data_IF_416786318387
#
_entry.id   IF_416786318387
#
_cell.length_a   1.000
_cell.length_b   1.000
_cell.length_c   1.000
_cell.angle_alpha   90.00
_cell.angle_beta   90.00
_cell.angle_gamma   90.00
#
_symmetry.space_group_name_H-M   'P 1'
#
loop_
_entity.id
_entity.type
_entity.pdbx_description
1 polymer ?
#
# COMPACT_ATOMS: atom_id res chain seq x y z
N UNK A 1 -5.15 -4.34 -0.84
CA UNK A 1 -5.65 -3.13 -0.65
C UNK A 1 -6.19 -2.52 0.09
N UNK A 2 -5.77 -0.87 0.38
CA UNK A 2 -6.70 -0.23 1.78
C UNK A 2 -8.04 -0.07 1.22
N UNK A 3 -8.38 0.76 0.27
CA UNK A 3 -9.68 0.50 -0.59
C UNK A 3 -9.45 -0.01 -1.96
N UNK A 4 -10.58 -1.40 -2.31
CA UNK A 4 -11.35 -1.69 -3.10
C UNK A 4 -12.57 -1.45 -2.90
N UNK A 5 -12.49 -0.27 -4.34
CA UNK A 5 -14.34 0.35 -4.71
C UNK A 5 -15.30 -0.57 -5.55
N UNK A 6 -16.59 -0.64 -5.28
CA UNK A 6 -17.59 -1.34 -5.75
C UNK A 6 -18.03 0.18 -6.66
N UNK A 7 -17.14 0.26 -7.57
CA UNK A 7 -17.21 1.89 -9.20
C UNK A 7 -16.28 0.84 -9.71
N UNK A 8 -16.71 1.53 -11.60
CA UNK A 8 -16.64 1.56 -12.75
C UNK A 8 -14.82 0.89 -12.41
N UNK A 9 -13.95 1.36 -11.79
CA UNK A 9 -12.67 0.68 -11.81
C UNK A 9 -12.59 -0.13 -10.92
N UNK A 10 -13.26 -0.40 -10.13
CA UNK A 10 -13.61 -1.54 -9.11
C UNK A 10 -13.77 -3.02 -9.57
N UNK A 11 -14.79 -2.57 -10.78
CA UNK A 11 -15.69 -3.78 -11.27
C UNK A 11 -14.10 -3.79 -12.64
N UNK A 12 -13.94 -2.69 -13.58
CA UNK A 12 -12.70 -3.47 -14.41
C UNK A 12 -11.70 -4.21 -13.89
N UNK A 13 -11.20 -3.71 -12.75
CA UNK A 13 -9.99 -4.74 -12.44
C UNK A 13 -10.66 -6.27 -11.93
N UNK A 14 -11.81 -6.10 -11.53
CA UNK A 14 -12.45 -7.57 -10.76
C UNK A 14 -12.40 -8.62 -12.38
N UNK A 15 -13.05 -7.74 -13.36
CA UNK A 15 -13.08 -8.46 -14.61
C UNK A 15 -11.68 -9.20 -15.38
N UNK A 16 -10.38 -8.34 -15.01
CA UNK A 16 -9.67 -8.96 -15.13
C UNK A 16 -8.92 -9.71 -14.29
N UNK A 17 -9.47 -9.97 -12.98
CA UNK A 17 -9.35 -10.98 -12.27
C UNK A 17 -9.89 -12.18 -12.18
N UNK A 18 -10.92 -12.17 -12.11
CA UNK A 18 -12.22 -13.75 -13.18
C UNK A 18 -11.60 -13.69 -14.37
N UNK A 19 -10.70 -13.15 -15.30
CA UNK A 19 -10.78 -13.81 -16.13
C UNK A 19 -9.51 -14.59 -16.09
N UNK A 20 -8.30 -13.95 -15.21
CA UNK A 20 -7.26 -14.63 -14.80
C UNK A 20 -7.83 -16.16 -13.97
N UNK A 21 -8.37 -16.31 -13.52
CA UNK A 21 -8.66 -17.33 -12.26
C UNK A 21 -9.44 -18.32 -13.26
N UNK A 22 -10.52 -17.72 -14.32
CA UNK A 22 -10.93 -18.91 -14.90
C UNK A 22 -9.79 -19.56 -16.11
N UNK A 23 -8.71 -18.66 -16.58
CA UNK A 23 -7.40 -19.18 -17.45
C UNK A 23 -6.78 -20.09 -16.16
N UNK A 24 -7.07 -20.71 -14.42
CA UNK A 24 -6.17 -21.04 -14.24
C UNK A 24 -5.01 -20.76 -13.54
N UNK A 25 -4.80 -19.13 -13.32
CA UNK A 25 -4.30 -18.43 -12.44
C UNK A 25 -4.85 -18.34 -11.15
N UNK A 26 -3.82 -18.73 -10.03
CA UNK A 26 -4.33 -18.61 -8.46
C UNK A 26 -4.50 -17.15 -8.67
N UNK A 27 -5.31 -16.77 -7.73
CA UNK A 27 -5.23 -15.37 -7.13
C UNK A 27 -5.97 -14.87 -6.12
N UNK A 28 -5.42 -14.52 -5.19
CA UNK A 28 -5.19 -14.47 -3.86
C UNK A 28 -5.64 -12.24 -3.42
N UNK A 29 -7.09 -12.52 -3.23
CA UNK A 29 -7.41 -10.80 -2.76
C UNK A 29 -7.57 -10.70 -1.28
N UNK A 30 -6.72 -9.34 -0.49
CA UNK A 30 -7.07 -9.09 0.54
C UNK A 30 -6.78 -7.75 0.46
N UNK A 31 -8.42 -7.53 0.94
CA UNK A 31 -8.70 -5.95 1.10
C UNK A 31 -8.96 -5.33 2.34
N UNK A 32 -8.62 -4.05 2.92
CA UNK A 32 -8.58 -3.66 4.24
C UNK A 32 -10.62 -3.48 4.61
N UNK A 33 -11.02 -4.04 5.60
CA UNK A 33 -12.75 -3.92 6.06
C UNK A 33 -12.91 -2.51 6.24
N UNK A 34 -12.20 -1.68 6.63
CA UNK A 34 -13.04 -0.15 6.90
C UNK A 34 -12.17 0.50 5.59
N UNK A 35 -11.30 0.39 4.92
CA UNK A 35 -10.72 1.24 3.97
C UNK A 35 -12.11 1.00 2.69
N UNK A 36 -12.21 -0.59 2.72
CA UNK A 36 -12.98 -1.01 1.65
C UNK A 36 -14.51 -1.30 2.17
N UNK A 37 -15.11 -0.59 3.14
CA UNK A 37 -16.18 -0.72 3.72
C UNK A 37 -18.01 -0.58 2.61
N UNK A 38 -17.33 -0.01 1.56
CA UNK A 38 -18.78 0.34 0.46
C UNK A 38 -18.86 -1.24 -0.94
N UNK A 39 -17.68 -1.57 -0.40
CA UNK A 39 -17.57 -2.84 -1.27
C UNK A 39 -18.43 -3.96 -0.40
N UNK A 40 -19.19 -4.18 -1.64
CA UNK A 40 -20.78 -4.89 -1.16
C UNK A 40 -20.27 -6.31 -1.38
N UNK A 41 -21.51 -6.94 -0.31
CA UNK A 41 -21.34 -8.82 -0.49
C UNK A 41 -21.50 -9.54 -2.03
N UNK A 42 -22.32 -8.66 -3.07
CA UNK A 42 -22.84 -9.14 -4.32
C UNK A 42 -21.04 -8.69 -5.28
N UNK A 43 -20.24 -8.03 -5.01
CA UNK A 43 -19.54 -7.92 -5.59
C UNK A 43 -18.25 -9.27 -4.99
N UNK A 44 -18.07 -9.13 -3.64
CA UNK A 44 -17.27 -10.67 -2.94
C UNK A 44 -17.49 -12.00 -3.68
N UNK A 45 -18.76 -12.14 -3.10
CA UNK A 45 -19.44 -13.15 -4.04
C UNK A 45 -19.20 -13.67 -5.31
N UNK A 46 -18.73 -12.89 -6.29
CA UNK A 46 -18.49 -13.11 -7.68
C UNK A 46 -17.47 -13.30 -7.73
N UNK A 47 -16.37 -12.28 -7.52
CA UNK A 47 -15.13 -12.97 -6.78
C UNK A 47 -15.03 -14.05 -6.55
N UNK A 48 -15.45 -14.85 -5.44
CA UNK A 48 -14.99 -15.90 -4.75
C UNK A 48 -16.01 -16.79 -5.84
N UNK A 49 -16.85 -17.01 -6.32
CA UNK A 49 -17.63 -17.77 -7.42
C UNK A 49 -16.47 -18.10 -8.88
N UNK A 50 -15.73 -17.43 -9.18
CA UNK A 50 -14.75 -17.51 -10.15
C UNK A 50 -13.83 -17.84 -9.60
N UNK A 51 -13.58 -18.55 -8.44
CA UNK A 51 -12.21 -19.48 -7.65
C UNK A 51 -11.31 -18.32 -7.39
N UNK A 52 -11.28 -17.05 -6.98
CA UNK A 52 -10.74 -15.97 -6.03
C UNK A 52 -10.68 -16.27 -4.82
N UNK A 53 -9.73 -16.68 -4.37
CA UNK A 53 -9.58 -15.99 -2.27
C UNK A 53 -9.73 -14.70 -2.03
N UNK A 54 -10.71 -14.50 -1.57
CA UNK A 54 -11.19 -12.83 -0.87
C UNK A 54 -11.37 -13.01 0.91
N UNK A 55 -10.18 -12.08 0.84
CA UNK A 55 -10.25 -12.58 2.93
C UNK A 55 -10.43 -10.81 2.53
N UNK A 56 -11.23 -10.22 4.00
CA UNK A 56 -10.73 -8.25 4.36
C UNK A 56 -10.08 -8.94 5.79
N UNK A 57 -9.14 -7.90 5.70
CA UNK A 57 -7.96 -7.69 6.99
C UNK A 57 -8.74 -7.00 7.93
N UNK A 58 -9.05 -7.12 8.84
CA UNK A 58 -8.97 -6.83 10.45
C UNK A 58 -10.80 -6.64 10.26
N UNK A 59 -11.46 -7.46 9.96
CA UNK A 59 -12.88 -7.37 9.73
C UNK A 59 -13.06 -7.17 10.80
N UNK A 60 -14.25 -6.35 11.22
CA UNK A 60 -15.45 -5.91 11.95
C UNK A 60 -15.89 -7.19 12.53
N UNK A 61 -15.53 -7.74 13.88
CA UNK A 61 -16.56 -8.54 14.26
C UNK A 61 -16.67 -8.22 15.41
N UNK A 62 -18.25 -8.61 16.44
CA UNK A 62 -18.99 -8.59 17.53
C UNK A 62 -18.18 -9.56 18.40
N UNK A 63 -17.90 -8.87 19.33
CA UNK A 63 -18.01 -7.69 19.88
C UNK A 63 -17.15 -6.31 19.60
N UNK A 64 -17.20 -5.20 18.96
CA UNK A 64 -16.53 -4.61 18.33
C UNK A 64 -15.45 -3.88 19.56
N UNK A 65 -14.71 -4.61 20.66
CA UNK A 65 -13.75 -3.73 21.29
C UNK A 65 -12.50 -5.48 21.00
N UNK A 66 -12.24 -5.45 20.10
CA UNK A 66 -11.06 -6.48 19.33
C UNK A 66 -9.84 -5.10 19.24
N UNK A 67 -9.01 -5.67 19.96
CA UNK A 67 -7.66 -4.78 20.02
C UNK A 67 -7.34 -4.78 18.12
N UNK A 68 -7.43 -5.31 17.54
CA UNK A 68 -7.35 -5.28 16.31
C UNK A 68 -7.99 -4.87 15.34
N UNK A 69 -9.22 -4.00 16.01
CA UNK A 69 -10.19 -3.09 15.21
C UNK A 69 -9.15 -1.50 14.70
N UNK A 70 -8.22 -1.32 15.75
CA UNK A 70 -7.62 0.23 14.61
C UNK A 70 -6.34 -0.56 14.62
N UNK A 71 -6.39 -2.16 13.79
CA UNK A 71 -5.06 -2.11 12.77
C UNK A 71 -5.58 -2.31 11.13
N UNK A 72 -5.27 -1.38 10.66
CA UNK A 72 -5.49 -0.86 9.53
C UNK A 72 -4.39 -1.40 8.45
N UNK A 73 -4.36 -2.04 7.52
CA UNK A 73 -3.66 -2.47 6.30
C UNK A 73 -3.67 -1.22 5.04
N UNK A 74 -3.12 -0.40 5.44
CA UNK A 74 -2.91 0.88 4.56
C UNK A 74 -1.81 0.68 2.97
N UNK A 75 -1.46 -0.66 3.11
CA UNK A 75 -0.48 -0.71 1.75
C UNK A 75 -1.17 -1.38 0.55
N UNK A 76 -0.84 -0.65 -0.18
CA UNK A 76 -1.61 -0.58 -2.08
C UNK A 76 0.12 -1.92 -2.35
N UNK A 77 -0.51 -3.13 -2.56
CA UNK A 77 0.81 -4.05 -3.30
C UNK A 77 -0.16 -5.26 -4.25
N UNK A 78 0.45 -5.20 -5.24
CA UNK A 78 0.50 -6.45 -6.06
C UNK A 78 1.67 -7.00 -6.42
N UNK A 79 1.18 -8.35 -6.39
CA UNK A 79 2.08 -9.07 -7.31
C UNK A 79 2.00 -10.63 -8.31
N UNK A 80 2.49 -10.47 -9.36
CA UNK A 80 2.44 -11.38 -10.30
C UNK A 80 3.54 -12.22 -10.58
N UNK A 81 3.25 -13.45 -10.53
CA UNK A 81 4.30 -14.77 -10.75
C UNK A 81 5.40 -14.80 -10.05
N UNK A 82 5.38 -13.67 -8.56
CA UNK A 82 6.50 -13.35 -8.07
C UNK A 82 7.73 -12.79 -8.75
N UNK A 83 7.47 -12.14 -9.64
CA UNK A 83 8.39 -11.56 -10.51
C UNK A 83 8.06 -9.86 -10.81
N UNK A 84 6.94 -9.19 -10.72
CA UNK A 84 6.35 -7.82 -10.99
C UNK A 84 5.70 -8.12 -9.85
N UNK A 85 6.21 -6.96 -9.52
CA UNK A 85 6.15 -5.90 -7.81
C UNK A 85 5.11 -4.70 -8.64
N UNK A 86 3.90 -4.56 -7.64
CA UNK A 86 3.26 -2.89 -7.81
C UNK A 86 3.07 -2.45 -6.54
N UNK A 87 3.85 -1.23 -5.82
CA UNK A 87 3.65 -0.53 -5.03
C UNK A 87 3.42 0.67 -5.22
N UNK A 88 2.48 1.87 -4.74
CA UNK A 88 2.69 2.61 -3.72
C UNK A 88 1.32 3.57 -2.89
N UNK A 89 0.85 4.59 -3.41
CA UNK A 89 -0.09 5.29 -2.82
C UNK A 89 -2.00 4.87 -3.65
N UNK A 90 -1.40 4.58 -4.85
CA UNK A 90 -3.13 4.53 -5.64
C UNK A 90 -3.82 3.07 -5.29
N UNK A 91 -4.90 3.45 -4.73
CA UNK A 91 -5.57 2.16 -4.81
C UNK A 91 -6.75 1.82 -5.62
N UNK A 92 -7.66 1.36 -5.70
CA UNK A 92 -8.44 0.29 -7.04
C UNK A 92 -9.85 1.59 -6.65
N UNK A 93 -9.53 2.60 -7.06
CA UNK A 93 -11.24 3.31 -7.06
C UNK A 93 -11.07 4.53 -7.78
N UNK A 94 -12.41 4.78 -8.64
CA UNK A 94 -12.03 5.75 -10.05
C UNK A 94 -12.03 6.93 -9.54
N UNK A 95 -11.73 7.35 -8.31
CA UNK A 95 -11.40 8.52 -7.67
C UNK A 95 -9.69 9.27 -7.74
N UNK A 96 -9.02 8.11 -8.38
CA UNK A 96 -7.67 8.44 -8.29
C UNK A 96 -7.66 7.90 -10.04
N UNK A 97 -8.73 7.94 -10.67
CA UNK A 97 -8.16 8.27 -12.23
C UNK A 97 -9.16 9.72 -12.51
N UNK A 98 -10.01 10.15 -12.44
CA UNK A 98 -10.95 10.67 -12.24
C UNK A 98 -11.15 12.36 -11.71
N UNK A 99 -10.53 12.01 -10.55
CA UNK A 99 -10.86 12.63 -9.40
C UNK A 99 -11.99 12.80 -8.67
N UNK A 100 -12.05 13.68 -7.71
CA UNK A 100 -13.49 13.73 -7.09
C UNK A 100 -13.55 15.45 -6.85
N UNK A 101 -14.90 16.04 -6.17
CA UNK A 101 -14.79 17.05 -5.58
C UNK A 101 -14.02 17.66 -5.28
N UNK A 102 -12.77 17.34 -4.25
CA UNK A 102 -11.95 18.10 -4.54
C UNK A 102 -10.66 18.57 -5.21
N UNK A 103 -10.71 17.69 -6.88
CA UNK A 103 -10.40 17.77 -8.35
C UNK A 103 -9.37 16.55 -8.26
N UNK A 104 -8.10 16.89 -9.53
CA UNK A 104 -7.40 15.52 -9.74
C UNK A 104 -6.84 15.43 -8.39
N UNK A 105 -6.66 13.75 -8.06
CA UNK A 105 -5.60 13.55 -7.60
C UNK A 105 -4.53 12.85 -8.23
N UNK A 106 -3.41 13.03 -7.69
CA UNK A 106 -2.25 13.02 -8.11
C UNK A 106 -1.20 12.00 -6.72
N UNK A 107 -1.04 10.84 -7.50
CA UNK A 107 -0.63 9.57 -6.49
C UNK A 107 0.77 9.39 -7.31
N UNK A 108 1.36 8.69 -6.55
CA UNK A 108 2.41 7.32 -7.23
C UNK A 108 2.73 5.91 -6.75
N UNK A 109 2.78 5.50 -8.02
CA UNK A 109 2.62 4.19 -8.07
C UNK A 109 4.12 3.73 -8.68
N UNK A 110 4.41 2.31 -8.26
CA UNK A 110 6.25 2.17 -8.50
C UNK A 110 5.93 0.40 -9.24
N UNK A 111 6.32 0.20 -10.45
CA UNK A 111 6.05 -0.96 -10.79
C UNK A 111 7.80 -1.47 -10.80
N UNK A 112 7.63 -2.82 -10.21
CA UNK A 112 9.05 -3.42 -9.39
C UNK A 112 9.52 -4.61 -9.89
N UNK A 113 11.00 -4.94 -10.74
CA UNK A 113 11.07 -5.78 -10.90
C UNK A 113 12.28 -6.88 -10.32
N UNK A 114 12.66 -7.82 -10.04
CA UNK A 114 13.77 -8.27 -9.26
C UNK A 114 13.89 -8.71 -7.91
N UNK A 115 14.36 -8.83 -7.29
CA UNK A 115 14.41 -9.22 -5.44
C UNK A 115 13.39 -8.53 -4.59
N UNK A 116 13.78 -7.15 -5.13
CA UNK A 116 12.34 -6.38 -3.85
C UNK A 116 11.11 -6.94 -3.86
N UNK A 117 10.68 -7.37 -5.07
CA UNK A 117 9.52 -8.37 -5.14
C UNK A 117 9.53 -9.41 -4.01
N UNK A 118 10.03 -10.25 -4.06
CA UNK A 118 10.09 -11.01 -2.89
C UNK A 118 9.71 -10.16 -1.80
N UNK A 119 10.49 -9.19 -0.75
CA UNK A 119 10.11 -8.50 -0.23
C UNK A 119 8.32 -8.15 0.16
N UNK A 120 7.31 -7.66 -1.17
CA UNK A 120 6.41 -7.37 -1.21
C UNK A 120 5.51 -8.75 -0.98
N UNK A 121 6.20 -9.59 -1.81
CA UNK A 121 5.16 -11.12 -1.53
C UNK A 121 5.46 -11.65 -0.28
N UNK A 122 6.93 -11.41 0.27
CA UNK A 122 6.73 -11.74 1.79
C UNK A 122 5.84 -10.81 2.73
N UNK A 123 5.46 -9.27 2.36
CA UNK A 123 4.96 -8.53 3.30
C UNK A 123 3.39 -9.52 3.38
N UNK A 124 2.77 -9.15 1.74
CA UNK A 124 1.18 -9.60 1.12
C UNK A 124 1.54 -11.37 2.25
N UNK A 125 2.10 -12.54 2.42
CA UNK A 125 2.03 -13.78 2.57
C UNK A 125 1.95 -13.47 4.59
N UNK A 126 2.38 -12.50 4.77
CA UNK A 126 2.42 -12.33 6.23
C UNK A 126 1.41 -11.44 6.64
N UNK A 127 0.35 -10.89 5.98
CA UNK A 127 -0.79 -9.90 6.33
C UNK A 127 -2.08 -11.56 6.02
N UNK A 128 -1.71 -12.11 5.09
CA UNK A 128 -2.57 -12.79 4.24
C UNK A 128 -2.86 -14.30 5.29
N UNK A 129 -1.57 -14.57 5.90
CA UNK A 129 -1.80 -15.46 7.36
C UNK A 129 -2.35 -15.15 8.42
N UNK A 130 -2.12 -13.94 8.34
CA UNK A 130 -2.94 -12.90 9.56
C UNK A 130 -4.54 -12.87 9.77
N UNK A 131 -4.82 -13.29 8.59
CA UNK A 131 -6.35 -13.09 8.41
C UNK A 131 -6.59 -14.98 8.31
N UNK A 132 -5.63 -15.98 8.40
CA UNK A 132 -6.30 -17.06 8.52
C UNK A 132 -6.20 -17.58 6.96
N UNK A 133 -5.20 -17.28 5.73
CA UNK A 133 -5.26 -17.62 4.33
C UNK A 133 -3.98 -18.74 5.13
N UNK A 134 -4.37 -19.48 3.88
CA UNK A 134 -3.27 -20.77 3.69
C UNK A 134 -2.00 -20.16 3.47
N UNK A 135 -0.56 -20.91 3.50
CA UNK A 135 0.63 -20.09 3.34
C UNK A 135 0.99 -20.17 2.17
N UNK A 136 1.56 -19.49 1.45
CA UNK A 136 1.79 -19.13 0.29
C UNK A 136 2.92 -20.48 -0.19
N UNK A 137 3.22 -21.50 -1.68
CA UNK A 137 3.78 -22.23 -1.41
C UNK A 137 5.39 -21.75 -1.77
N UNK A 138 6.44 -22.52 -0.94
CA UNK A 138 7.51 -21.80 -1.20
C UNK A 138 8.27 -21.56 -2.31
N UNK A 139 7.64 -22.33 -3.90
CA UNK A 139 8.30 -22.37 -4.78
C UNK A 139 8.38 -20.81 -5.41
N UNK A 140 7.03 -20.27 -4.99
CA UNK A 140 6.43 -18.67 -5.19
C UNK A 140 7.26 -17.42 -5.00
N UNK A 141 8.97 -17.61 -3.98
CA UNK A 141 9.43 -16.84 -3.63
C UNK A 141 10.49 -16.39 -4.56
N UNK A 142 11.13 -17.34 -5.25
CA UNK A 142 12.08 -17.08 -7.13
C UNK A 142 12.06 -16.11 -7.40
N UNK A 143 12.43 -15.22 -7.06
CA UNK A 143 12.88 -13.51 -7.96
C UNK A 143 12.99 -14.40 -9.16
N UNK A 144 13.07 -14.10 -10.25
CA UNK A 144 14.05 -14.29 -11.36
C UNK A 144 14.69 -12.94 -11.87
N UNK A 145 16.07 -13.50 -11.98
CA UNK A 145 16.63 -12.34 -12.26
C UNK A 145 16.45 -11.22 -13.43
N UNK A 146 16.62 -10.26 -12.67
CA UNK A 146 15.91 -9.42 -13.97
C UNK A 146 17.28 -8.94 -15.33
N UNK A 147 16.83 -9.89 -16.13
CA UNK A 147 17.41 -9.99 -17.03
C UNK A 147 17.45 -8.23 -17.86
N UNK A 148 19.37 -7.81 -17.86
CA UNK A 148 19.52 -6.63 -18.71
C UNK A 148 18.81 -5.36 -18.63
N UNK A 149 18.17 -5.19 -17.39
CA UNK A 149 17.71 -3.47 -17.00
C UNK A 149 18.46 -3.15 -16.48
N UNK A 150 18.68 -1.56 -16.08
CA UNK A 150 19.41 -1.00 -15.52
C UNK A 150 19.06 -1.25 -14.24
N UNK A 151 20.08 -1.63 -12.98
CA UNK A 151 19.53 -2.04 -12.21
C UNK A 151 19.93 -0.44 -11.07
N UNK A 152 18.82 -0.07 -10.49
CA UNK A 152 19.01 0.30 -9.71
C UNK A 152 18.52 -0.19 -7.86
N UNK A 153 19.59 0.39 -6.88
CA UNK A 153 19.29 -0.35 -5.52
C UNK A 153 18.05 0.04 -5.06
N UNK A 154 16.99 -0.85 -4.36
CA UNK A 154 15.48 -0.53 -4.30
C UNK A 154 15.80 -1.01 -2.63
N UNK A 155 14.98 -0.34 -1.49
CA UNK A 155 14.76 -1.36 -0.16
C UNK A 155 13.26 -1.17 -0.01
N UNK A 156 12.82 -2.12 0.38
CA UNK A 156 11.32 -2.14 0.71
C UNK A 156 11.41 -2.04 2.15
N UNK A 157 10.75 -0.75 3.07
CA UNK A 157 10.80 -0.93 4.03
C UNK A 157 9.34 -0.70 4.36
N UNK A 158 9.14 -1.34 5.96
CA UNK A 158 7.02 -1.31 6.52
C UNK A 158 7.46 -1.49 7.97
N UNK A 159 6.09 -1.01 8.57
CA UNK A 159 5.85 -0.78 9.85
C UNK A 159 4.85 -1.63 10.44
N UNK A 160 4.79 -2.75 11.14
CA UNK A 160 3.38 -3.21 11.59
C UNK A 160 3.36 -2.58 13.00
N UNK A 161 2.59 -2.90 13.54
CA UNK A 161 1.84 -1.88 14.72
C UNK A 161 2.41 -2.84 16.00
N UNK A 162 2.37 -4.28 16.13
CA UNK A 162 3.03 -5.01 16.79
C UNK A 162 4.37 -5.33 17.34
N UNK A 163 5.34 -4.17 16.35
CA UNK A 163 6.67 -4.43 17.08
C UNK A 163 6.71 -3.14 17.21
N UNK A 164 6.67 -2.51 18.09
CA UNK A 164 7.26 -1.10 19.33
C UNK A 164 8.45 -0.72 18.22
N UNK A 165 7.78 0.33 17.55
CA UNK A 165 9.39 1.07 17.18
C UNK A 165 9.23 1.24 15.81
N UNK A 166 8.75 2.66 15.59
CA UNK A 166 9.72 3.61 14.93
C UNK A 166 10.35 3.20 13.64
N UNK A 167 10.29 1.85 12.80
CA UNK A 167 11.30 1.77 11.81
C UNK A 167 11.55 2.63 10.24
N UNK A 168 10.12 3.20 10.30
CA UNK A 168 9.94 4.28 9.31
C UNK A 168 10.07 5.65 9.77
N UNK A 169 9.46 5.80 10.92
CA UNK A 169 9.95 7.24 11.81
C UNK A 169 11.30 7.67 11.97
N UNK A 170 12.63 6.69 12.22
CA UNK A 170 13.86 6.49 12.03
C UNK A 170 14.44 6.40 10.70
N UNK A 171 14.12 5.62 9.96
CA UNK A 171 14.49 5.52 8.17
C UNK A 171 14.31 7.46 7.95
N UNK A 172 13.24 7.77 7.90
CA UNK A 172 12.76 9.39 7.73
C UNK A 172 13.94 10.11 8.00
N UNK A 173 13.81 9.97 9.42
CA UNK A 173 15.00 11.06 9.88
C UNK A 173 16.29 11.22 9.37
N UNK A 174 16.67 9.49 9.75
CA UNK A 174 18.35 9.23 9.12
C UNK A 174 18.26 9.81 7.61
N UNK A 175 17.35 10.01 6.34
CA UNK A 175 17.00 10.28 4.88
C UNK A 175 17.12 11.78 5.54
N UNK A 176 15.98 12.47 5.97
CA UNK A 176 16.30 13.85 6.45
C UNK A 176 17.81 14.74 7.35
N UNK A 177 18.55 13.57 7.73
CA UNK A 177 19.97 13.82 8.54
C UNK A 177 20.96 13.53 7.52
N UNK A 178 20.89 13.17 6.95
CA UNK A 178 21.81 12.88 5.21
C UNK A 178 21.80 13.74 4.37
N UNK A 179 20.39 14.02 3.84
CA UNK A 179 19.93 15.32 3.02
C UNK A 179 21.04 16.51 3.62
N UNK A 180 21.76 17.02 2.33
CA UNK A 180 22.94 17.94 1.49
C UNK A 180 22.74 19.06 0.94
N UNK A 181 21.60 19.12 0.23
CA UNK A 181 21.77 20.38 -1.08
C UNK A 181 19.87 20.40 -1.00
N UNK A 182 18.96 19.60 -1.07
CA UNK A 182 17.62 19.79 -1.47
C UNK A 182 16.47 18.16 -0.95
N UNK A 183 16.18 18.31 0.02
CA UNK A 183 14.77 17.28 0.41
C UNK A 183 13.49 18.39 -0.27
N UNK A 184 12.96 17.17 -1.28
CA UNK A 184 11.47 17.17 -1.47
C UNK A 184 10.28 16.17 -0.49
N UNK A 185 9.17 16.47 0.14
CA UNK A 185 8.41 16.11 0.42
C UNK A 185 7.00 16.32 -0.29
N UNK A 186 6.28 15.03 -0.57
CA UNK A 186 5.16 15.59 -1.01
C UNK A 186 3.91 14.70 -0.67
N UNK A 187 3.21 15.02 0.60
CA UNK A 187 2.37 14.18 1.25
C UNK A 187 0.87 15.19 1.38
N UNK A 188 -0.43 14.30 1.50
CA UNK A 188 -1.28 14.49 1.57
C UNK A 188 -1.94 15.31 3.13
N UNK A 189 -0.97 14.38 3.88
CA UNK A 189 -1.25 14.95 5.51
C UNK A 189 0.14 15.31 6.30
N UNK A 190 0.55 16.25 5.97
CA UNK A 190 1.42 17.12 6.89
C UNK A 190 1.90 17.37 8.32
N UNK A 191 1.86 15.87 9.26
CA UNK A 191 1.90 16.01 10.23
C UNK A 191 3.10 14.91 11.48
N UNK A 192 3.80 15.47 10.74
CA UNK A 192 5.08 15.17 11.35
C UNK A 192 5.69 15.00 12.97
N UNK A 193 5.81 13.67 12.88
CA UNK A 193 6.09 13.54 14.70
C UNK A 193 7.59 14.50 15.10
N UNK A 194 7.57 14.78 16.18
CA UNK A 194 8.67 15.65 16.72
C UNK A 194 9.90 15.15 16.43
N UNK A 195 10.31 14.04 16.20
CA UNK A 195 11.48 13.75 15.94
C UNK A 195 11.60 14.42 14.41
N UNK A 196 11.12 14.35 13.59
CA UNK A 196 10.98 14.60 12.22
C UNK A 196 11.09 15.70 11.44
N UNK A 197 10.16 16.45 12.38
CA UNK A 197 10.11 18.18 12.89
C UNK A 197 11.49 18.76 13.22
N UNK A 198 11.93 18.35 14.00
CA UNK A 198 13.53 18.61 14.46
C UNK A 198 14.56 18.25 13.56
N UNK A 199 14.50 17.01 12.79
CA UNK A 199 15.53 17.23 11.70
C UNK A 199 15.25 17.68 10.65
N UNK A 200 13.88 17.79 10.10
CA UNK A 200 13.53 19.19 9.13
C UNK A 200 14.33 20.15 9.36
N UNK A 201 14.00 20.54 10.84
CA UNK A 201 14.62 22.18 11.32
C UNK A 201 16.33 22.12 11.45
N UNK A 202 16.57 21.45 11.68
CA UNK A 202 18.30 20.65 11.75
C UNK A 202 19.09 21.01 10.11
N UNK A 203 17.84 20.27 9.03
CA UNK A 203 17.97 20.18 7.46
C UNK A 203 18.31 21.91 7.33
N UNK A 204 17.19 22.13 7.41
CA UNK A 204 17.01 23.99 6.86
C UNK A 204 18.52 24.73 7.67
N UNK A 205 18.93 24.60 8.98
CA UNK A 205 19.84 25.31 9.45
C UNK A 205 21.36 24.80 8.66
N UNK A 206 21.38 23.11 8.35
CA UNK A 206 22.47 22.94 8.08
C UNK A 206 22.51 23.47 6.37
N UNK A 207 21.80 24.39 6.07
CA UNK A 207 21.20 25.06 4.38
C UNK A 207 21.35 24.47 3.30
N UNK A 208 20.19 23.09 3.20
CA UNK A 208 19.60 22.06 2.83
C UNK A 208 18.34 23.10 2.71
N UNK A 209 18.01 22.83 1.33
CA UNK A 209 16.84 23.42 0.70
C UNK A 209 15.27 22.51 0.85
N UNK A 210 14.62 22.97 1.47
CA UNK A 210 13.45 22.05 1.87
C UNK A 210 12.31 22.56 1.22
N UNK A 211 11.63 21.74 0.30
CA UNK A 211 10.17 21.75 -0.09
C UNK A 211 9.40 20.84 0.60
N UNK A 212 8.31 21.62 0.80
CA UNK A 212 7.06 20.56 1.40
C UNK A 212 5.47 20.78 0.28
N UNK A 213 5.10 20.05 -0.21
CA UNK A 213 4.22 19.73 -1.41
C UNK A 213 3.33 19.38 -0.55
N UNK A 214 2.03 20.14 -0.64
CA UNK A 214 0.69 19.43 0.22
C UNK A 214 -0.41 20.02 -0.33
N UNK A 215 -1.53 19.18 -0.31
CA UNK A 215 -2.84 19.93 -1.44
C UNK A 215 -3.16 21.01 -0.92
N UNK A 216 -3.85 21.61 -1.50
CA UNK A 216 -4.51 23.10 -1.25
C UNK A 216 -5.83 22.63 -0.62
N UNK A 217 -6.52 21.52 -0.55
CA UNK A 217 -7.59 21.76 -0.23
C UNK A 217 -7.36 19.78 0.55
N UNK A 218 -7.56 19.32 2.17
CA UNK A 218 -7.58 18.24 2.45
C UNK A 218 -8.64 17.50 2.50
N UNK A 219 -9.48 15.97 1.99
CA UNK A 219 -9.89 15.60 2.38
C UNK A 219 -10.20 14.93 3.84
N UNK A 220 -9.06 15.29 5.05
CA UNK A 220 -9.02 15.03 5.86
C UNK A 220 -9.54 16.70 7.42
N UNK A 221 -10.41 16.57 7.65
CA UNK A 221 -10.81 17.69 8.22
C UNK A 221 -9.87 18.20 9.74
N UNK A 222 -9.10 17.35 9.97
CA UNK A 222 -7.97 17.33 10.73
C UNK A 222 -6.90 17.93 10.14
N UNK A 223 -6.55 17.89 9.02
CA UNK A 223 -5.56 18.40 8.01
C UNK A 223 -5.78 19.47 7.19
N UNK A 224 -6.47 20.44 7.64
CA UNK A 224 -6.78 21.91 6.68
C UNK A 224 -6.76 22.67 7.69
#
# INVERSE_FOLDING_TARGET
YYIFADDRIGHAIADILVRKARAGVEVRLLYDAIGSWKLSERFVRRLRGAGIEVRAYAPLRFPWFSPRANRRNHSKIAVIDGRTGFVGGINIAERYLDGDALGRWRDEHLRIEGEAVDDLQRLFAADWALEGGEPLSEGLYAAAPADDLPCSPLQIAWTREDRSRTTLTDLFAQLIEEARHTLRISSPYFLPPPALYEALLRAVRRGCRVLVMLPARSDVWLAR
#
